data_IF_504600221616
#
_entry.id   IF_504600221616
#
_cell.length_a   1.000
_cell.length_b   1.000
_cell.length_c   1.000
_cell.angle_alpha   90.00
_cell.angle_beta   90.00
_cell.angle_gamma   90.00
#
_symmetry.space_group_name_H-M   'P 1'
#
loop_
_entity.id
_entity.type
_entity.pdbx_description
1 polymer ?
2 non-polymer ?
3 non-polymer ?
4 non-polymer ?
5 water ?
#
# COMPACT_ATOMS: atom_id res chain seq x y z
N UNK A 2 4.09 5.46 35.54
CA UNK A 2 2.77 5.93 35.94
C UNK A 2 1.75 4.79 36.07
N UNK A 3 1.15 4.75 37.22
CA UNK A 3 0.15 3.72 37.58
C UNK A 3 -1.15 4.44 38.04
N UNK A 4 -2.06 3.71 38.64
CA UNK A 4 -3.28 4.27 39.14
C UNK A 4 -4.36 4.15 38.15
N UNK A 5 -5.55 4.57 38.53
CA UNK A 5 -6.75 4.34 37.74
C UNK A 5 -6.66 4.92 36.33
N UNK A 6 -6.09 6.12 36.16
CA UNK A 6 -6.12 6.80 34.82
C UNK A 6 -5.19 6.18 33.82
N UNK A 7 -4.23 5.42 34.32
CA UNK A 7 -3.22 4.73 33.47
C UNK A 7 -3.83 3.53 32.67
N UNK A 8 -2.97 2.74 32.04
CA UNK A 8 -3.41 1.59 31.27
C UNK A 8 -3.66 1.99 29.83
N UNK A 20 -13.95 -5.24 16.31
CA UNK A 20 -13.26 -4.31 17.13
C UNK A 20 -13.57 -2.81 16.70
N UNK A 23 -10.40 1.60 16.71
CA UNK A 23 -9.24 2.39 16.22
C UNK A 23 -9.47 3.01 14.84
N UNK A 24 -8.92 4.18 14.60
CA UNK A 24 -9.08 4.83 13.30
C UNK A 24 -7.79 4.49 12.58
N UNK A 25 -7.87 3.51 11.71
CA UNK A 25 -6.68 3.04 11.07
C UNK A 25 -5.93 4.02 10.20
N UNK A 26 -6.63 5.02 9.69
CA UNK A 26 -5.99 6.01 8.85
C UNK A 26 -5.28 7.09 9.65
N UNK A 27 -5.46 7.09 10.97
CA UNK A 27 -4.81 8.03 11.85
C UNK A 27 -3.69 7.38 12.67
N UNK A 28 -2.95 6.46 12.04
CA UNK A 28 -1.93 5.65 12.72
C UNK A 28 -0.80 6.42 13.34
N UNK A 29 -0.45 7.56 12.75
CA UNK A 29 0.67 8.35 13.21
C UNK A 29 2.02 7.72 13.12
N UNK A 30 2.19 6.73 12.26
CA UNK A 30 3.41 5.97 12.20
C UNK A 30 3.45 5.22 10.87
N UNK A 31 4.66 4.82 10.51
CA UNK A 31 4.90 4.11 9.26
C UNK A 31 5.70 2.81 9.47
N UNK A 32 5.70 2.00 8.47
CA UNK A 32 6.58 0.85 8.38
C UNK A 32 7.92 1.32 8.01
N UNK A 33 9.02 0.61 8.44
CA UNK A 33 10.39 1.10 8.40
C UNK A 33 11.14 0.94 7.07
N UNK A 34 10.50 0.42 6.04
CA UNK A 34 11.16 0.27 4.75
C UNK A 34 11.03 1.54 3.83
N UNK A 35 10.52 2.63 4.38
CA UNK A 35 10.51 3.92 3.68
C UNK A 35 10.63 5.02 4.69
N UNK A 36 10.67 6.24 4.17
CA UNK A 36 10.60 7.48 4.97
C UNK A 36 9.44 8.33 4.50
N UNK A 37 8.88 9.13 5.37
CA UNK A 37 7.72 9.96 5.03
C UNK A 37 8.04 11.35 5.41
N UNK A 38 7.92 12.30 4.48
CA UNK A 38 8.04 13.74 4.73
C UNK A 38 6.70 14.41 4.54
N UNK A 39 6.38 15.38 5.37
CA UNK A 39 5.20 16.21 5.13
C UNK A 39 5.71 17.64 4.98
N UNK A 40 5.29 18.29 3.89
CA UNK A 40 5.80 19.61 3.49
C UNK A 40 4.69 20.66 3.47
N UNK A 41 4.98 21.79 4.08
CA UNK A 41 4.08 22.93 3.96
C UNK A 41 4.42 23.68 2.67
N UNK A 42 3.38 23.97 1.92
CA UNK A 42 3.61 24.46 0.54
C UNK A 42 3.73 25.96 0.42
N UNK A 43 3.63 26.72 1.48
CA UNK A 43 3.87 28.15 1.40
C UNK A 43 5.34 28.43 1.39
N UNK A 44 6.09 27.62 2.15
CA UNK A 44 7.51 27.81 2.30
C UNK A 44 8.35 26.59 1.81
N UNK A 45 7.68 25.53 1.38
CA UNK A 45 8.35 24.28 0.94
C UNK A 45 9.39 23.76 1.98
N UNK A 46 8.98 23.71 3.25
CA UNK A 46 9.79 23.19 4.35
C UNK A 46 9.10 21.95 4.86
N UNK A 47 9.94 21.06 5.38
CA UNK A 47 9.39 19.85 6.02
C UNK A 47 8.84 20.23 7.40
N UNK A 48 7.56 19.93 7.59
CA UNK A 48 6.87 20.22 8.86
C UNK A 48 6.55 18.99 9.72
N UNK A 49 6.60 17.78 9.15
CA UNK A 49 6.56 16.53 9.92
C UNK A 49 7.40 15.57 9.15
N UNK A 50 7.96 14.59 9.84
CA UNK A 50 8.69 13.53 9.18
C UNK A 50 8.67 12.29 10.04
N UNK A 51 8.74 11.13 9.41
CA UNK A 51 8.94 9.90 10.16
C UNK A 51 10.26 9.98 10.89
N UNK A 52 10.30 9.40 12.09
CA UNK A 52 11.45 9.47 12.98
C UNK A 52 12.72 8.88 12.42
N UNK A 53 12.60 8.02 11.41
CA UNK A 53 13.71 7.44 10.75
C UNK A 53 14.23 8.20 9.56
N UNK A 54 13.67 9.41 9.28
CA UNK A 54 13.86 10.00 7.94
C UNK A 54 15.33 10.37 7.71
N UNK A 55 15.99 11.01 8.66
CA UNK A 55 17.30 11.52 8.46
C UNK A 55 18.22 10.28 8.27
N UNK A 56 18.08 9.21 9.06
CA UNK A 56 18.94 8.04 8.87
C UNK A 56 18.70 7.40 7.51
N UNK A 57 17.42 7.19 7.19
CA UNK A 57 17.00 6.51 5.97
C UNK A 57 17.43 7.21 4.68
N UNK A 58 17.41 8.55 4.73
CA UNK A 58 17.73 9.41 3.58
C UNK A 58 19.17 9.88 3.55
N UNK A 59 19.99 9.45 4.54
CA UNK A 59 21.34 9.91 4.65
C UNK A 59 21.46 11.44 4.72
N UNK A 60 20.69 12.04 5.62
CA UNK A 60 20.67 13.50 5.81
C UNK A 60 21.08 13.83 7.23
N UNK A 61 21.66 14.97 7.46
CA UNK A 61 22.02 15.39 8.85
C UNK A 61 20.82 15.83 9.61
N UNK A 62 19.88 16.45 8.94
CA UNK A 62 18.63 16.86 9.56
C UNK A 62 17.58 16.96 8.48
N UNK A 63 16.33 16.90 8.95
CA UNK A 63 15.19 16.91 8.06
C UNK A 63 14.10 17.82 8.53
N UNK A 64 13.65 17.72 9.75
CA UNK A 64 12.52 18.55 10.24
C UNK A 64 12.91 20.01 10.16
N UNK A 65 12.03 20.81 9.57
CA UNK A 65 12.23 22.21 9.44
C UNK A 65 13.05 22.62 8.25
N UNK A 66 13.63 21.68 7.53
CA UNK A 66 14.50 22.00 6.42
C UNK A 66 13.71 22.33 5.15
N UNK A 67 14.14 23.42 4.47
CA UNK A 67 13.55 23.66 3.16
C UNK A 67 13.92 22.55 2.19
N UNK A 68 13.03 22.15 1.33
CA UNK A 68 13.37 21.15 0.32
C UNK A 68 14.57 21.54 -0.50
N UNK A 69 14.68 22.83 -0.82
CA UNK A 69 15.79 23.26 -1.63
C UNK A 69 17.15 23.01 -1.03
N UNK A 70 17.21 22.87 0.31
CA UNK A 70 18.46 22.74 1.01
C UNK A 70 18.79 21.25 1.30
N UNK A 71 17.92 20.33 0.98
CA UNK A 71 18.16 18.89 1.15
C UNK A 71 19.09 18.40 0.06
N UNK A 72 20.18 17.70 0.40
CA UNK A 72 21.09 17.18 -0.56
C UNK A 72 20.33 16.35 -1.59
N UNK A 73 20.66 16.49 -2.87
CA UNK A 73 20.03 15.79 -3.94
C UNK A 73 19.12 16.70 -4.77
N UNK A 74 18.22 16.08 -5.51
CA UNK A 74 17.37 16.79 -6.45
C UNK A 74 15.90 16.68 -6.23
N UNK A 75 15.47 16.36 -5.03
CA UNK A 75 14.05 16.17 -4.77
C UNK A 75 13.21 17.37 -5.27
N UNK A 76 13.60 18.58 -4.92
CA UNK A 76 12.78 19.73 -5.28
C UNK A 76 12.62 19.90 -6.79
N UNK A 77 13.71 19.80 -7.55
CA UNK A 77 13.69 19.94 -9.02
C UNK A 77 12.82 18.87 -9.58
N UNK A 78 12.83 17.65 -9.00
CA UNK A 78 12.03 16.62 -9.52
C UNK A 78 10.56 16.74 -9.26
N UNK A 79 10.15 17.30 -8.15
CA UNK A 79 8.76 17.39 -7.83
C UNK A 79 8.14 18.70 -8.44
N UNK A 80 8.94 19.73 -8.67
CA UNK A 80 8.39 21.03 -9.18
C UNK A 80 7.39 20.94 -10.31
N UNK A 81 7.64 20.12 -11.33
CA UNK A 81 6.71 20.01 -12.45
C UNK A 81 5.35 19.49 -12.08
N UNK A 82 5.15 18.96 -10.87
CA UNK A 82 3.91 18.34 -10.52
C UNK A 82 3.18 19.07 -9.42
N UNK A 83 3.68 20.21 -8.98
CA UNK A 83 3.08 20.90 -7.84
C UNK A 83 1.90 21.86 -8.16
N UNK A 84 1.80 22.29 -9.38
CA UNK A 84 0.75 23.23 -9.69
C UNK A 84 -0.52 22.46 -9.80
N UNK A 85 -1.67 23.17 -9.42
CA UNK A 85 -2.93 22.41 -9.55
C UNK A 85 -3.17 21.86 -10.94
N UNK A 86 -3.71 20.65 -11.00
CA UNK A 86 -4.05 19.98 -12.22
C UNK A 86 -4.99 18.86 -11.88
N UNK A 87 -5.96 18.62 -12.75
CA UNK A 87 -6.89 17.45 -12.61
C UNK A 87 -6.23 16.07 -12.79
N UNK A 88 -5.17 15.99 -13.61
CA UNK A 88 -4.51 14.68 -13.89
C UNK A 88 -3.19 14.62 -13.16
N UNK A 89 -3.15 15.13 -11.95
CA UNK A 89 -1.90 15.24 -11.30
C UNK A 89 -1.70 14.19 -10.24
N UNK A 90 -1.69 14.62 -9.01
CA UNK A 90 -1.45 13.74 -7.89
C UNK A 90 -2.61 12.82 -7.65
N UNK A 91 -2.37 11.66 -7.09
CA UNK A 91 -1.05 11.20 -6.65
C UNK A 91 -0.11 10.90 -7.79
N UNK A 92 1.16 11.14 -7.61
CA UNK A 92 2.14 10.87 -8.66
C UNK A 92 3.46 10.39 -8.03
N UNK A 93 4.17 9.54 -8.71
CA UNK A 93 5.47 9.08 -8.29
C UNK A 93 6.57 9.78 -9.09
N UNK A 94 7.64 10.23 -8.43
CA UNK A 94 8.79 10.77 -9.06
C UNK A 94 10.02 9.93 -8.70
N UNK A 95 11.06 10.02 -9.41
CA UNK A 95 12.32 9.35 -9.17
C UNK A 95 13.36 10.41 -8.93
N UNK A 96 14.06 10.37 -7.83
CA UNK A 96 14.98 11.36 -7.42
C UNK A 96 16.22 10.80 -6.72
N UNK A 97 17.20 11.58 -6.44
CA UNK A 97 18.29 11.25 -5.58
C UNK A 97 18.35 12.14 -4.41
N UNK A 98 18.63 11.59 -3.24
CA UNK A 98 18.67 12.26 -1.98
C UNK A 98 19.85 11.82 -1.15
N UNK A 99 20.46 12.71 -0.40
CA UNK A 99 21.36 12.36 0.70
C UNK A 99 22.77 12.45 0.32
N UNK A 100 23.59 12.23 1.33
CA UNK A 100 25.02 11.97 1.18
C UNK A 100 25.45 10.93 2.20
N UNK A 101 25.77 9.74 1.76
CA UNK A 101 25.91 9.31 0.34
C UNK A 101 24.59 9.37 -0.40
N UNK A 102 24.62 9.73 -1.69
CA UNK A 102 23.41 9.83 -2.48
C UNK A 102 22.86 8.48 -2.88
N UNK A 103 21.55 8.30 -2.77
CA UNK A 103 20.82 7.11 -3.14
C UNK A 103 19.68 7.52 -4.04
N UNK A 104 19.24 6.71 -4.94
CA UNK A 104 18.04 6.90 -5.71
C UNK A 104 16.83 6.42 -4.97
N UNK A 105 15.76 7.21 -5.03
CA UNK A 105 14.52 6.93 -4.42
C UNK A 105 13.31 7.03 -5.36
N UNK A 106 12.19 6.40 -5.13
CA UNK A 106 10.95 6.71 -5.76
C UNK A 106 10.13 7.37 -4.69
N UNK A 107 9.68 8.59 -5.01
CA UNK A 107 8.88 9.39 -4.14
C UNK A 107 7.45 9.49 -4.53
N UNK A 108 6.56 9.02 -3.76
CA UNK A 108 5.14 9.01 -3.97
C UNK A 108 4.52 10.20 -3.31
N UNK A 109 3.91 11.08 -4.07
CA UNK A 109 3.36 12.31 -3.55
C UNK A 109 1.85 12.39 -3.62
N UNK A 110 1.22 12.88 -2.58
CA UNK A 110 -0.21 13.15 -2.57
C UNK A 110 -0.49 14.19 -1.56
N UNK A 111 -1.68 14.80 -1.67
CA UNK A 111 -2.15 15.75 -0.70
C UNK A 111 -3.36 15.23 0.00
N UNK A 112 -3.25 15.03 1.32
CA UNK A 112 -4.44 14.78 2.10
C UNK A 112 -5.35 16.00 2.10
N UNK A 113 -6.57 15.85 2.59
CA UNK A 113 -7.50 16.99 2.58
C UNK A 113 -6.93 18.21 3.24
N UNK A 114 -6.26 18.05 4.35
CA UNK A 114 -5.52 19.07 5.03
C UNK A 114 -4.21 18.48 5.55
N UNK A 115 -3.28 19.31 5.89
CA UNK A 115 -2.02 18.92 6.47
C UNK A 115 -0.82 19.03 5.63
N UNK A 116 -0.94 19.48 4.38
CA UNK A 116 0.16 19.72 3.52
C UNK A 116 0.36 18.66 2.44
N UNK A 117 1.59 18.57 1.96
CA UNK A 117 2.00 17.69 0.88
C UNK A 117 2.79 16.50 1.48
N UNK A 118 2.32 15.29 1.24
CA UNK A 118 3.02 14.08 1.73
C UNK A 118 3.90 13.53 0.63
N UNK A 119 5.14 13.26 0.95
CA UNK A 119 6.10 12.58 0.10
C UNK A 119 6.61 11.32 0.82
N UNK A 120 6.32 10.16 0.26
CA UNK A 120 6.75 8.86 0.79
C UNK A 120 7.83 8.31 -0.09
N UNK A 121 8.98 8.04 0.46
CA UNK A 121 10.13 7.69 -0.24
C UNK A 121 10.53 6.20 -0.01
N UNK A 122 10.71 5.45 -1.05
CA UNK A 122 11.20 4.07 -1.00
C UNK A 122 12.50 3.99 -1.79
N UNK A 123 13.45 3.09 -1.52
CA UNK A 123 14.67 2.95 -2.31
C UNK A 123 14.27 2.47 -3.70
N UNK A 124 14.89 3.07 -4.70
CA UNK A 124 14.63 2.73 -6.07
C UNK A 124 15.35 1.45 -6.50
N UNK A 125 14.82 0.78 -7.45
CA UNK A 125 15.42 -0.41 -8.05
C UNK A 125 15.30 -0.27 -9.56
N UNK A 126 15.68 -1.30 -10.27
CA UNK A 126 15.71 -1.29 -11.71
C UNK A 126 14.33 -1.28 -12.31
N UNK A 127 14.23 -0.84 -13.57
CA UNK A 127 13.03 -1.06 -14.36
C UNK A 127 12.64 -2.48 -14.34
N UNK A 128 11.35 -2.67 -14.24
CA UNK A 128 10.84 -4.00 -14.31
C UNK A 128 10.26 -4.07 -15.71
N UNK A 129 10.53 -5.19 -16.33
CA UNK A 129 10.27 -5.35 -17.72
C UNK A 129 9.32 -6.48 -17.76
N UNK A 130 8.03 -6.19 -17.56
CA UNK A 130 7.05 -7.31 -17.56
C UNK A 130 6.08 -7.11 -18.71
N UNK A 131 6.37 -6.26 -19.68
CA UNK A 131 5.36 -6.03 -20.74
C UNK A 131 5.00 -7.33 -21.53
N UNK A 132 5.98 -8.23 -21.68
CA UNK A 132 5.81 -9.48 -22.42
C UNK A 132 4.95 -10.49 -21.64
N UNK A 133 4.97 -10.41 -20.31
CA UNK A 133 4.04 -11.21 -19.44
C UNK A 133 2.64 -10.61 -19.45
N UNK A 134 2.61 -9.29 -19.50
CA UNK A 134 1.37 -8.55 -19.41
C UNK A 134 0.49 -8.66 -20.62
N UNK A 135 1.06 -8.72 -21.80
CA UNK A 135 0.18 -8.81 -22.98
C UNK A 135 -0.74 -10.02 -22.92
N UNK A 136 -0.18 -11.23 -22.65
CA UNK A 136 -1.02 -12.39 -22.45
C UNK A 136 -1.85 -12.44 -21.16
N UNK A 137 -1.37 -11.83 -20.10
CA UNK A 137 -2.24 -11.69 -18.92
C UNK A 137 -3.49 -10.95 -19.28
N UNK A 138 -3.35 -9.84 -20.04
CA UNK A 138 -4.51 -9.02 -20.37
C UNK A 138 -5.48 -9.79 -21.22
N UNK A 139 -4.98 -10.60 -22.16
CA UNK A 139 -5.81 -11.42 -22.99
C UNK A 139 -6.55 -12.46 -22.21
N UNK A 140 -5.86 -13.10 -21.26
CA UNK A 140 -6.56 -14.09 -20.43
C UNK A 140 -7.70 -13.49 -19.61
N UNK A 141 -7.46 -12.30 -19.09
CA UNK A 141 -8.48 -11.57 -18.38
C UNK A 141 -9.65 -11.20 -19.27
N UNK A 142 -9.36 -10.57 -20.40
CA UNK A 142 -10.47 -10.09 -21.22
C UNK A 142 -11.32 -11.16 -21.85
N UNK A 143 -10.80 -12.39 -21.93
CA UNK A 143 -11.54 -13.48 -22.49
C UNK A 143 -12.03 -14.51 -21.50
N UNK A 144 -11.81 -14.30 -20.21
CA UNK A 144 -12.33 -15.28 -19.22
C UNK A 144 -13.83 -15.41 -19.32
N UNK A 145 -14.36 -16.64 -19.32
CA UNK A 145 -15.79 -16.88 -19.59
C UNK A 145 -16.66 -16.99 -18.37
N UNK A 146 -16.06 -16.98 -17.17
CA UNK A 146 -16.79 -17.09 -15.92
C UNK A 146 -15.94 -16.47 -14.82
N UNK A 147 -16.61 -16.16 -13.68
CA UNK A 147 -15.84 -15.65 -12.53
C UNK A 147 -14.83 -16.72 -11.99
N UNK A 148 -15.21 -18.01 -12.07
CA UNK A 148 -14.32 -19.04 -11.68
C UNK A 148 -13.04 -19.02 -12.53
N UNK A 149 -13.21 -18.96 -13.85
CA UNK A 149 -12.07 -18.91 -14.72
C UNK A 149 -11.22 -17.69 -14.48
N UNK A 150 -11.90 -16.57 -14.36
CA UNK A 150 -11.22 -15.30 -14.20
C UNK A 150 -10.39 -15.29 -12.91
N UNK A 151 -11.00 -15.70 -11.81
CA UNK A 151 -10.30 -15.65 -10.54
C UNK A 151 -9.14 -16.69 -10.40
N UNK A 152 -9.31 -17.83 -11.05
CA UNK A 152 -8.24 -18.80 -11.10
C UNK A 152 -7.07 -18.24 -11.89
N UNK A 153 -7.36 -17.64 -13.04
CA UNK A 153 -6.28 -17.03 -13.84
C UNK A 153 -5.62 -15.89 -13.05
N UNK A 154 -6.45 -15.11 -12.34
CA UNK A 154 -5.96 -14.00 -11.54
C UNK A 154 -4.86 -14.44 -10.55
N UNK A 155 -5.16 -15.51 -9.77
CA UNK A 155 -4.18 -15.91 -8.76
C UNK A 155 -2.88 -16.42 -9.38
N UNK A 156 -3.02 -17.16 -10.50
CA UNK A 156 -1.85 -17.63 -11.20
C UNK A 156 -0.96 -16.52 -11.73
N UNK A 157 -1.65 -15.56 -12.38
CA UNK A 157 -0.96 -14.39 -12.94
C UNK A 157 -0.25 -13.56 -11.87
N UNK A 158 -0.95 -13.27 -10.78
CA UNK A 158 -0.32 -12.55 -9.72
C UNK A 158 0.89 -13.31 -9.14
N UNK A 159 0.72 -14.63 -8.95
CA UNK A 159 1.82 -15.39 -8.40
C UNK A 159 3.06 -15.29 -9.30
N UNK A 160 2.82 -15.35 -10.60
CA UNK A 160 3.92 -15.31 -11.56
C UNK A 160 4.61 -13.96 -11.53
N UNK A 161 3.81 -12.90 -11.45
CA UNK A 161 4.29 -11.51 -11.47
C UNK A 161 5.04 -11.12 -10.22
N UNK A 162 4.55 -11.60 -9.10
CA UNK A 162 5.00 -11.12 -7.80
C UNK A 162 5.84 -12.13 -6.99
N UNK A 163 5.72 -13.42 -7.28
CA UNK A 163 6.51 -14.46 -6.62
C UNK A 163 6.12 -14.80 -5.23
N UNK A 164 4.98 -14.34 -4.74
CA UNK A 164 4.57 -14.67 -3.38
C UNK A 164 4.23 -16.17 -3.22
N UNK A 165 4.45 -16.64 -2.01
CA UNK A 165 4.26 -18.09 -1.71
C UNK A 165 2.77 -18.47 -1.84
N UNK A 166 1.79 -17.59 -1.60
CA UNK A 166 0.35 -17.92 -1.70
C UNK A 166 -0.30 -16.68 -2.28
N UNK A 167 -1.19 -16.92 -3.20
CA UNK A 167 -2.09 -15.85 -3.80
C UNK A 167 -3.49 -16.32 -3.82
N UNK A 168 -4.39 -15.47 -3.32
CA UNK A 168 -5.83 -15.76 -3.22
C UNK A 168 -6.66 -14.61 -3.82
N UNK A 169 -7.85 -14.94 -4.26
CA UNK A 169 -8.93 -13.97 -4.41
C UNK A 169 -9.87 -14.15 -3.23
N UNK A 170 -9.99 -13.09 -2.45
CA UNK A 170 -10.75 -13.04 -1.27
C UNK A 170 -12.01 -12.19 -1.58
N UNK A 171 -13.16 -12.78 -1.58
CA UNK A 171 -14.39 -12.14 -2.02
C UNK A 171 -15.23 -11.74 -0.84
N UNK A 172 -15.92 -10.61 -0.92
CA UNK A 172 -16.86 -10.17 0.11
C UNK A 172 -18.28 -10.36 -0.33
N UNK A 173 -19.13 -10.79 0.56
CA UNK A 173 -20.55 -10.81 0.25
C UNK A 173 -21.24 -9.53 0.72
N UNK A 174 -22.56 -9.40 0.54
CA UNK A 174 -23.25 -8.16 0.89
C UNK A 174 -23.27 -7.90 2.38
N UNK A 175 -23.03 -8.95 3.16
CA UNK A 175 -22.99 -8.75 4.62
C UNK A 175 -21.58 -8.53 5.11
N UNK A 176 -20.64 -8.45 4.21
CA UNK A 176 -19.23 -8.26 4.53
C UNK A 176 -18.42 -9.53 4.83
N UNK A 177 -19.02 -10.71 4.84
CA UNK A 177 -18.27 -11.95 5.17
C UNK A 177 -17.32 -12.24 4.06
N UNK A 178 -16.23 -12.95 4.35
CA UNK A 178 -15.20 -13.21 3.41
C UNK A 178 -15.11 -14.64 2.96
N UNK A 179 -14.68 -14.88 1.76
CA UNK A 179 -14.53 -16.19 1.18
C UNK A 179 -13.27 -16.25 0.41
N UNK A 180 -12.43 -17.28 0.59
CA UNK A 180 -11.30 -17.56 -0.25
C UNK A 180 -11.81 -18.24 -1.53
N UNK A 181 -12.05 -17.46 -2.59
CA UNK A 181 -12.72 -17.93 -3.76
C UNK A 181 -11.79 -18.61 -4.74
N UNK A 182 -10.53 -18.18 -4.78
CA UNK A 182 -9.51 -18.85 -5.58
C UNK A 182 -8.22 -18.82 -4.83
N UNK A 183 -7.34 -19.75 -5.16
CA UNK A 183 -6.04 -19.86 -4.50
C UNK A 183 -5.04 -20.64 -5.30
N UNK A 184 -3.80 -20.15 -5.29
CA UNK A 184 -2.66 -20.95 -5.63
C UNK A 184 -1.57 -20.77 -4.63
N UNK A 185 -0.68 -21.77 -4.49
CA UNK A 185 0.34 -21.66 -3.54
C UNK A 185 1.48 -22.61 -3.90
N UNK A 186 2.61 -22.33 -3.31
CA UNK A 186 3.76 -23.19 -3.51
C UNK A 186 3.48 -24.60 -2.91
N UNK A 187 4.07 -25.67 -3.51
CA UNK A 187 3.79 -26.99 -3.05
C UNK A 187 4.14 -27.13 -1.58
N UNK A 188 3.26 -27.86 -0.91
CA UNK A 188 3.54 -28.20 0.46
C UNK A 188 2.96 -27.32 1.51
N UNK A 189 2.46 -26.16 1.07
CA UNK A 189 1.85 -25.24 2.03
C UNK A 189 0.42 -25.61 2.34
N UNK A 190 -0.13 -24.97 3.39
CA UNK A 190 -1.54 -25.08 3.69
C UNK A 190 -2.41 -24.43 2.62
N UNK A 191 -3.60 -24.98 2.40
CA UNK A 191 -4.59 -24.44 1.49
C UNK A 191 -5.70 -23.80 2.28
N UNK A 192 -6.02 -22.56 1.93
CA UNK A 192 -7.14 -21.84 2.52
C UNK A 192 -8.32 -21.78 1.55
N UNK A 193 -8.21 -22.36 0.40
CA UNK A 193 -9.26 -22.33 -0.63
C UNK A 193 -10.58 -22.72 -0.05
N UNK A 194 -11.60 -21.91 -0.26
CA UNK A 194 -12.91 -22.13 0.15
C UNK A 194 -13.25 -21.85 1.60
N UNK A 195 -12.26 -21.41 2.36
CA UNK A 195 -12.53 -21.05 3.72
C UNK A 195 -13.36 -19.78 3.83
N UNK A 196 -14.18 -19.66 4.81
CA UNK A 196 -14.99 -18.47 5.10
C UNK A 196 -14.54 -17.81 6.37
N UNK A 197 -14.66 -16.53 6.44
CA UNK A 197 -14.25 -15.74 7.55
C UNK A 197 -15.28 -14.68 7.84
N UNK A 198 -15.40 -14.32 9.13
CA UNK A 198 -16.39 -13.34 9.50
C UNK A 198 -16.00 -11.97 8.99
N UNK A 199 -17.02 -11.13 8.84
CA UNK A 199 -16.81 -9.79 8.35
C UNK A 199 -15.89 -8.97 9.24
N UNK A 200 -15.89 -9.28 10.53
CA UNK A 200 -15.09 -8.58 11.48
C UNK A 200 -13.60 -8.72 11.14
N UNK A 201 -13.19 -9.76 10.37
CA UNK A 201 -11.83 -9.89 10.08
C UNK A 201 -11.31 -8.82 9.11
N UNK A 202 -12.22 -8.23 8.33
CA UNK A 202 -11.85 -7.05 7.49
C UNK A 202 -12.95 -6.02 7.71
N UNK A 203 -12.79 -5.20 8.71
CA UNK A 203 -13.92 -4.37 9.19
C UNK A 203 -14.37 -3.33 8.23
N UNK A 204 -15.57 -2.81 8.35
CA UNK A 204 -16.09 -1.84 7.39
C UNK A 204 -15.20 -0.66 7.05
N UNK A 205 -14.61 -0.06 8.04
CA UNK A 205 -13.72 1.09 7.80
C UNK A 205 -12.50 0.73 7.01
N UNK A 206 -11.96 -0.48 7.19
CA UNK A 206 -10.90 -0.96 6.38
C UNK A 206 -11.41 -1.18 4.96
N UNK A 207 -12.55 -1.81 4.72
CA UNK A 207 -13.01 -2.04 3.37
C UNK A 207 -13.19 -0.69 2.64
N UNK A 208 -13.67 0.34 3.35
CA UNK A 208 -13.89 1.66 2.76
C UNK A 208 -12.57 2.29 2.35
N UNK A 209 -11.57 2.17 3.22
CA UNK A 209 -10.26 2.66 2.89
C UNK A 209 -9.68 2.00 1.60
N UNK A 210 -9.87 0.69 1.48
CA UNK A 210 -9.36 -0.02 0.37
C UNK A 210 -10.03 0.29 -0.98
N UNK A 211 -11.13 1.03 -0.90
CA UNK A 211 -11.75 1.48 -2.16
C UNK A 211 -10.93 2.70 -2.66
N UNK A 212 -10.35 3.45 -1.75
CA UNK A 212 -9.57 4.58 -2.14
C UNK A 212 -8.06 4.27 -2.31
N UNK A 213 -7.52 3.36 -1.47
CA UNK A 213 -6.12 3.08 -1.48
C UNK A 213 -6.04 1.66 -1.95
N UNK A 214 -5.72 1.45 -3.20
CA UNK A 214 -5.98 0.20 -3.90
C UNK A 214 -4.86 -0.83 -3.75
N UNK A 215 -3.70 -0.51 -3.21
CA UNK A 215 -2.64 -1.52 -2.97
C UNK A 215 -2.13 -1.28 -1.56
N UNK A 216 -1.91 -2.39 -0.85
CA UNK A 216 -1.25 -2.36 0.46
C UNK A 216 -0.11 -3.36 0.52
N UNK A 217 0.99 -2.97 1.07
CA UNK A 217 2.15 -3.86 1.24
C UNK A 217 2.60 -3.84 2.67
N UNK A 218 2.63 -5.02 3.28
CA UNK A 218 3.18 -5.20 4.60
C UNK A 218 4.48 -5.99 4.42
N UNK A 219 5.59 -5.39 4.62
CA UNK A 219 6.89 -6.01 4.35
C UNK A 219 7.30 -7.04 5.36
N UNK A 220 7.08 -6.78 6.59
CA UNK A 220 7.49 -7.70 7.69
C UNK A 220 6.54 -7.48 8.82
N UNK A 221 5.76 -8.52 9.13
CA UNK A 221 4.73 -8.44 10.12
C UNK A 221 5.27 -8.10 11.50
N UNK A 222 6.52 -8.40 11.77
CA UNK A 222 7.17 -8.11 13.05
C UNK A 222 7.82 -6.75 13.19
N UNK A 223 7.53 -5.84 12.25
CA UNK A 223 8.17 -4.55 12.29
C UNK A 223 7.85 -3.75 13.56
N UNK A 224 8.76 -2.84 13.93
CA UNK A 224 8.49 -1.82 14.94
C UNK A 224 8.05 -0.48 14.21
N UNK A 225 6.86 -0.02 14.54
CA UNK A 225 6.37 1.20 13.91
C UNK A 225 7.28 2.34 14.13
N UNK A 226 7.37 3.21 13.13
CA UNK A 226 8.21 4.42 13.17
C UNK A 226 7.31 5.61 13.26
N UNK A 227 7.33 6.31 14.39
CA UNK A 227 6.36 7.41 14.63
C UNK A 227 6.66 8.62 13.72
N UNK A 228 5.58 9.32 13.34
CA UNK A 228 5.76 10.69 12.79
C UNK A 228 6.14 11.65 13.89
N UNK A 229 7.02 12.59 13.58
CA UNK A 229 7.46 13.64 14.46
C UNK A 229 7.30 15.01 13.81
N UNK A 230 6.60 15.92 14.46
CA UNK A 230 5.66 15.69 15.57
C UNK A 230 4.54 14.77 15.11
N UNK A 231 3.78 14.18 16.04
CA UNK A 231 2.70 13.30 15.65
C UNK A 231 1.54 14.10 15.02
N UNK A 232 1.15 15.17 15.70
CA UNK A 232 0.05 15.96 15.25
C UNK A 232 0.55 16.93 14.15
N UNK A 233 -0.29 17.10 13.14
CA UNK A 233 0.05 18.09 12.10
C UNK A 233 0.13 19.54 12.66
N UNK A 234 1.24 20.19 12.41
CA UNK A 234 1.31 21.64 12.77
C UNK A 234 0.29 22.48 12.08
N UNK A 235 -0.20 22.03 10.96
CA UNK A 235 -1.18 22.81 10.21
C UNK A 235 -2.60 22.63 10.63
N UNK A 236 -2.94 21.56 11.32
CA UNK A 236 -4.32 21.28 11.67
C UNK A 236 -4.55 21.05 13.17
N UNK A 237 -3.50 20.73 13.92
CA UNK A 237 -3.57 20.34 15.28
C UNK A 237 -4.25 18.99 15.45
N UNK A 238 -4.36 18.19 14.41
CA UNK A 238 -5.04 16.90 14.51
C UNK A 238 -4.02 15.88 14.00
N UNK A 239 -4.31 14.61 14.24
CA UNK A 239 -3.55 13.55 13.60
C UNK A 239 -3.58 13.70 12.10
N UNK A 240 -2.51 13.35 11.43
CA UNK A 240 -2.41 13.40 9.98
C UNK A 240 -3.28 12.36 9.33
N UNK A 241 -4.05 12.68 8.30
CA UNK A 241 -4.82 11.69 7.58
C UNK A 241 -3.90 10.92 6.68
N UNK A 242 -3.68 9.66 7.06
CA UNK A 242 -2.74 8.80 6.35
C UNK A 242 -3.43 7.83 5.40
N UNK A 243 -4.69 8.07 5.04
CA UNK A 243 -5.41 7.21 4.16
C UNK A 243 -4.68 6.92 2.87
N UNK A 244 -4.01 7.91 2.29
CA UNK A 244 -3.32 7.69 1.06
C UNK A 244 -1.87 7.33 1.14
N UNK A 245 -1.41 6.99 2.36
CA UNK A 245 -0.01 6.73 2.58
C UNK A 245 0.34 5.23 2.35
N UNK A 246 1.19 4.87 1.42
CA UNK A 246 1.51 3.48 1.22
C UNK A 246 2.40 2.88 2.31
N UNK A 247 3.06 3.72 3.06
CA UNK A 247 3.92 3.31 4.19
C UNK A 247 3.16 3.19 5.48
N UNK A 248 1.89 3.52 5.53
CA UNK A 248 1.10 3.60 6.75
C UNK A 248 1.31 2.32 7.62
N UNK A 249 1.49 2.43 8.93
CA UNK A 249 1.55 1.27 9.82
C UNK A 249 0.16 0.70 9.90
N UNK A 250 0.05 -0.60 10.00
CA UNK A 250 -1.18 -1.34 9.98
C UNK A 250 -1.70 -1.73 11.37
N UNK A 251 -2.98 -1.98 11.47
CA UNK A 251 -3.59 -2.30 12.72
C UNK A 251 -2.93 -3.47 13.45
N UNK A 252 -2.60 -3.26 14.73
CA UNK A 252 -2.02 -4.31 15.56
C UNK A 252 -2.93 -5.52 15.64
N UNK A 253 -4.22 -5.37 15.56
CA UNK A 253 -5.08 -6.50 15.66
C UNK A 253 -4.91 -7.39 14.40
N UNK A 254 -4.77 -6.75 13.26
CA UNK A 254 -4.53 -7.45 12.01
C UNK A 254 -3.13 -8.10 12.01
N UNK A 255 -2.11 -7.41 12.46
CA UNK A 255 -0.78 -8.04 12.56
C UNK A 255 -0.77 -9.28 13.43
N UNK A 256 -1.51 -9.25 14.50
CA UNK A 256 -1.59 -10.43 15.37
C UNK A 256 -2.23 -11.61 14.63
N UNK A 257 -3.29 -11.33 13.89
CA UNK A 257 -3.94 -12.31 13.04
C UNK A 257 -2.95 -12.99 12.11
N UNK A 258 -2.13 -12.21 11.43
CA UNK A 258 -1.20 -12.76 10.52
C UNK A 258 -0.11 -13.57 11.28
N UNK A 259 0.36 -13.06 12.40
CA UNK A 259 1.34 -13.77 13.22
C UNK A 259 0.80 -15.11 13.65
N UNK A 260 -0.45 -15.15 14.04
CA UNK A 260 -1.04 -16.44 14.48
C UNK A 260 -1.13 -17.40 13.29
N UNK A 261 -1.17 -16.93 12.05
CA UNK A 261 -1.04 -17.85 10.89
C UNK A 261 0.39 -18.15 10.43
N UNK A 262 1.38 -17.50 11.03
CA UNK A 262 2.75 -17.64 10.58
C UNK A 262 3.15 -16.91 9.32
N UNK A 263 2.26 -15.95 8.88
CA UNK A 263 2.57 -15.24 7.65
C UNK A 263 3.56 -14.11 7.96
N UNK A 264 4.54 -13.83 7.14
CA UNK A 264 5.56 -12.84 7.48
C UNK A 264 5.40 -11.52 6.72
N UNK A 265 4.73 -11.59 5.58
CA UNK A 265 4.58 -10.46 4.64
C UNK A 265 3.35 -10.62 3.80
N UNK A 266 2.73 -9.49 3.40
CA UNK A 266 1.50 -9.54 2.61
C UNK A 266 1.50 -8.44 1.51
N UNK A 267 0.79 -8.71 0.44
CA UNK A 267 0.42 -7.72 -0.62
C UNK A 267 -1.03 -7.91 -0.86
N UNK A 268 -1.81 -6.81 -0.87
CA UNK A 268 -3.22 -6.90 -1.14
C UNK A 268 -3.57 -5.82 -2.19
N UNK A 269 -4.40 -6.17 -3.10
CA UNK A 269 -4.82 -5.29 -4.20
C UNK A 269 -6.34 -5.31 -4.31
N UNK A 270 -6.94 -4.13 -4.28
CA UNK A 270 -8.38 -4.04 -4.27
C UNK A 270 -9.04 -4.36 -5.62
N UNK A 271 -10.18 -5.02 -5.60
CA UNK A 271 -11.03 -5.21 -6.75
C UNK A 271 -12.32 -4.44 -6.50
N UNK A 272 -12.46 -3.36 -7.28
CA UNK A 272 -13.57 -2.41 -7.03
C UNK A 272 -14.53 -2.46 -8.21
N UNK A 273 -15.75 -2.85 -7.92
CA UNK A 273 -16.77 -3.12 -8.90
C UNK A 273 -17.99 -2.29 -8.52
N UNK A 274 -18.46 -1.44 -9.43
CA UNK A 274 -19.63 -0.57 -9.16
C UNK A 274 -19.32 0.29 -7.98
N UNK A 275 -18.06 0.71 -7.80
CA UNK A 275 -17.74 1.59 -6.69
C UNK A 275 -17.73 0.88 -5.33
N UNK A 276 -17.89 -0.46 -5.27
CA UNK A 276 -17.92 -1.13 -4.02
C UNK A 276 -16.69 -2.08 -4.02
N UNK A 277 -16.23 -2.46 -2.82
CA UNK A 277 -15.14 -3.43 -2.67
C UNK A 277 -15.67 -4.84 -2.88
N UNK A 278 -15.46 -5.39 -4.04
CA UNK A 278 -15.94 -6.69 -4.41
C UNK A 278 -15.05 -7.79 -3.76
N UNK A 279 -13.77 -7.52 -3.67
CA UNK A 279 -12.83 -8.50 -3.20
C UNK A 279 -11.48 -7.92 -3.14
N UNK A 280 -10.50 -8.76 -2.78
CA UNK A 280 -9.13 -8.45 -2.75
C UNK A 280 -8.29 -9.53 -3.41
N UNK A 281 -7.23 -9.19 -4.07
CA UNK A 281 -6.17 -10.17 -4.36
C UNK A 281 -5.25 -10.09 -3.17
N UNK A 282 -5.10 -11.24 -2.45
CA UNK A 282 -4.32 -11.26 -1.23
C UNK A 282 -3.13 -12.21 -1.37
N UNK A 283 -1.93 -11.74 -1.15
CA UNK A 283 -0.75 -12.54 -1.25
C UNK A 283 -0.03 -12.63 0.06
N UNK A 284 0.41 -13.86 0.38
CA UNK A 284 1.19 -14.15 1.57
C UNK A 284 2.60 -14.61 1.25
N UNK A 285 3.53 -14.21 2.06
CA UNK A 285 4.90 -14.78 2.00
C UNK A 285 5.33 -15.14 3.35
N UNK A 286 6.22 -16.18 3.38
CA UNK A 286 6.71 -16.72 4.68
C UNK A 286 8.07 -16.17 5.04
N UNK A 287 8.57 -15.21 4.26
CA UNK A 287 9.71 -14.37 4.59
C UNK A 287 9.30 -12.91 4.22
N UNK A 288 10.00 -11.98 4.80
CA UNK A 288 9.71 -10.58 4.47
C UNK A 288 9.82 -10.36 2.99
N UNK A 289 8.96 -9.46 2.47
CA UNK A 289 8.92 -9.25 1.01
C UNK A 289 8.46 -7.82 0.72
N UNK A 290 9.12 -7.21 -0.24
CA UNK A 290 8.67 -5.85 -0.72
C UNK A 290 8.61 -5.84 -2.22
N UNK A 291 7.54 -5.25 -2.78
CA UNK A 291 7.48 -5.01 -4.18
C UNK A 291 7.49 -3.52 -4.41
N UNK A 292 8.33 -3.07 -5.33
CA UNK A 292 8.56 -1.64 -5.56
C UNK A 292 7.46 -1.01 -6.40
N UNK A 293 7.55 0.33 -6.50
CA UNK A 293 6.49 1.08 -7.11
C UNK A 293 6.12 0.54 -8.52
N UNK A 294 7.06 0.25 -9.41
CA UNK A 294 6.68 -0.12 -10.79
C UNK A 294 5.82 -1.38 -10.82
N UNK A 295 6.18 -2.34 -9.99
CA UNK A 295 5.44 -3.59 -9.94
C UNK A 295 4.08 -3.41 -9.23
N UNK A 296 4.02 -2.54 -8.20
CA UNK A 296 2.75 -2.22 -7.62
C UNK A 296 1.84 -1.58 -8.65
N UNK A 297 2.39 -0.70 -9.52
CA UNK A 297 1.60 -0.06 -10.52
C UNK A 297 1.03 -1.05 -11.49
N UNK A 298 1.82 -2.05 -11.85
CA UNK A 298 1.31 -3.14 -12.70
C UNK A 298 0.20 -3.90 -12.01
N UNK A 299 0.34 -4.19 -10.72
CA UNK A 299 -0.72 -4.91 -10.03
C UNK A 299 -2.01 -4.13 -10.05
N UNK A 300 -1.90 -2.80 -9.83
CA UNK A 300 -3.07 -1.98 -9.88
C UNK A 300 -3.70 -1.97 -11.29
N UNK A 301 -2.91 -1.92 -12.37
CA UNK A 301 -3.46 -1.94 -13.71
C UNK A 301 -4.19 -3.27 -13.95
N UNK A 302 -3.60 -4.37 -13.49
CA UNK A 302 -4.23 -5.67 -13.62
C UNK A 302 -5.52 -5.74 -12.85
N UNK A 303 -5.54 -5.21 -11.62
CA UNK A 303 -6.78 -5.23 -10.87
C UNK A 303 -7.88 -4.42 -11.53
N UNK A 304 -7.53 -3.31 -12.22
CA UNK A 304 -8.58 -2.56 -12.95
C UNK A 304 -9.11 -3.35 -14.09
N UNK A 305 -8.23 -4.05 -14.84
CA UNK A 305 -8.67 -4.90 -15.93
C UNK A 305 -9.59 -6.03 -15.45
N UNK A 306 -9.24 -6.63 -14.29
CA UNK A 306 -10.02 -7.73 -13.76
C UNK A 306 -11.41 -7.24 -13.33
N UNK A 307 -11.44 -6.07 -12.68
CA UNK A 307 -12.73 -5.50 -12.24
C UNK A 307 -13.63 -5.18 -13.41
N UNK A 308 -13.06 -4.70 -14.52
CA UNK A 308 -13.86 -4.45 -15.75
C UNK A 308 -14.47 -5.74 -16.17
N UNK A 309 -13.70 -6.82 -16.18
CA UNK A 309 -14.29 -8.11 -16.60
C UNK A 309 -15.31 -8.68 -15.59
N UNK A 310 -15.08 -8.51 -14.31
CA UNK A 310 -16.12 -8.91 -13.34
C UNK A 310 -17.42 -8.16 -13.62
N UNK A 311 -17.29 -6.85 -13.86
CA UNK A 311 -18.51 -6.02 -14.20
C UNK A 311 -19.29 -6.64 -15.34
N UNK A 312 -18.59 -7.03 -16.39
CA UNK A 312 -19.27 -7.58 -17.57
C UNK A 312 -19.88 -8.96 -17.28
N UNK A 313 -19.17 -9.75 -16.50
CA UNK A 313 -19.67 -11.10 -16.21
C UNK A 313 -20.89 -11.09 -15.32
N UNK A 314 -20.99 -10.10 -14.49
CA UNK A 314 -22.11 -9.97 -13.55
C UNK A 314 -23.33 -9.27 -14.15
N UNK A 315 -23.15 -8.64 -15.30
CA UNK A 315 -24.23 -7.89 -15.92
C UNK A 315 -25.24 -8.86 -16.56
#
# INVERSE_FOLDING_TARGET
MVAGHASGSPAFGTASHSNCEHEEIHLAGSIQPHGALLVVSEHDHRVIQASANAAEFLNLGSVLGVPLAEIDGDLLIKILPHLDPTAEGMPVAVRCRIGNPSTEYCGLMHRPPEGGLIIELERAGPSIDLSGTLAPALERIRTAGSLRALCDDTVLLFQQCTGYDRVMVYRFDEQGHGLVFSECHVPGLESYFGNRYPSSTVPQMARQLYVRQRVRVLVDVTYQPVPLEPRLSPLTGRDLDMSGCFLRSMSPCHLQFLKDMGVRATLAVSLVVGGKLWGLVVCHHYLPRFIRFELRAICKRLAERIATRITALES
#
